data_IF_391429230512
#
_entry.id   IF_391429230512
#
_cell.length_a   1.000
_cell.length_b   1.000
_cell.length_c   1.000
_cell.angle_alpha   90.00
_cell.angle_beta   90.00
_cell.angle_gamma   90.00
#
_symmetry.space_group_name_H-M   'P 1'
#
loop_
_entity.id
_entity.type
_entity.pdbx_description
1 polymer ?
#
# COMPACT_ATOMS: atom_id res chain seq x y z
N UNK A 1 -12.51 -22.27 25.22
CA UNK A 1 -11.80 -21.21 24.45
C UNK A 1 -11.59 -21.92 23.13
N UNK A 2 -11.69 -21.13 21.80
CA UNK A 2 -11.61 -21.47 20.81
C UNK A 2 -10.48 -21.94 20.13
N UNK A 3 -10.10 -22.53 19.48
CA UNK A 3 -8.91 -22.33 19.08
C UNK A 3 -8.87 -22.15 17.31
N UNK A 4 -7.96 -21.42 17.04
CA UNK A 4 -7.80 -20.88 15.22
C UNK A 4 -7.52 -22.15 14.74
N UNK A 5 -6.96 -23.47 15.29
CA UNK A 5 -6.63 -24.55 14.24
C UNK A 5 -8.42 -25.31 14.42
N UNK A 6 -8.70 -25.12 15.27
CA UNK A 6 -10.38 -25.88 15.48
C UNK A 6 -10.92 -25.43 14.61
N UNK A 7 -11.07 -23.97 14.10
CA UNK A 7 -12.21 -23.19 13.55
C UNK A 7 -11.31 -23.88 12.16
N UNK A 8 -10.00 -23.32 11.86
CA UNK A 8 -9.69 -23.81 10.39
C UNK A 8 -10.08 -24.92 10.18
N UNK A 9 -9.71 -26.40 10.70
CA UNK A 9 -10.18 -27.36 10.37
C UNK A 9 -11.77 -27.51 10.03
N UNK A 10 -12.65 -26.94 10.88
CA UNK A 10 -14.43 -27.12 11.18
C UNK A 10 -14.57 -26.66 9.57
N UNK A 11 -13.59 -25.28 9.15
CA UNK A 11 -14.37 -24.59 7.62
C UNK A 11 -13.57 -25.69 6.77
N UNK A 12 -13.13 -26.78 6.88
CA UNK A 12 -12.22 -27.36 5.61
C UNK A 12 -11.10 -26.91 5.57
N UNK A 13 -9.91 -26.23 6.07
CA UNK A 13 -9.04 -25.51 5.95
C UNK A 13 -7.91 -26.31 6.22
N UNK A 14 -6.69 -26.00 6.00
CA UNK A 14 -5.33 -26.72 6.18
C UNK A 14 -4.37 -25.65 7.42
N UNK A 15 -4.15 -26.46 8.27
CA UNK A 15 -3.19 -26.41 9.85
C UNK A 15 -1.84 -26.08 9.41
N UNK A 16 -0.58 -24.67 9.37
CA UNK A 16 0.61 -25.16 9.41
C UNK A 16 1.24 -24.70 11.02
N UNK A 17 0.81 -25.42 11.88
CA UNK A 17 1.86 -25.24 13.05
C UNK A 17 1.70 -24.27 14.06
N UNK A 18 1.04 -22.83 13.32
CA UNK A 18 1.11 -21.39 13.88
C UNK A 18 0.08 -20.89 13.43
N UNK A 19 -0.42 -21.23 11.99
CA UNK A 19 -1.47 -20.32 11.46
C UNK A 19 -2.58 -21.29 10.49
N UNK A 20 -3.56 -21.21 10.32
CA UNK A 20 -4.30 -21.88 9.14
C UNK A 20 -4.43 -21.44 7.97
N UNK A 21 -5.09 -21.71 7.14
CA UNK A 21 -5.75 -21.38 5.48
C UNK A 21 -7.07 -22.00 5.06
N UNK A 22 -7.76 -21.62 5.48
CA UNK A 22 -9.55 -22.10 5.29
C UNK A 22 -10.29 -21.11 4.14
N UNK A 23 -11.10 -22.12 3.32
CA UNK A 23 -12.35 -21.20 2.61
C UNK A 23 -12.77 -20.08 3.51
N UNK A 24 -13.81 -18.82 3.21
CA UNK A 24 -13.89 -17.48 3.85
C UNK A 24 -15.41 -18.08 3.85
N UNK A 25 -15.87 -18.50 5.37
CA UNK A 25 -17.43 -18.76 5.06
C UNK A 25 -18.37 -17.87 4.65
N UNK A 26 -17.67 -16.33 4.48
CA UNK A 26 -18.72 -15.01 4.18
C UNK A 26 -18.87 -15.02 2.33
N UNK A 27 -17.51 -15.07 1.59
CA UNK A 27 -16.94 -14.98 -0.23
C UNK A 27 -16.56 -16.17 -0.29
N UNK A 28 -16.61 -17.21 0.09
CA UNK A 28 -16.63 -18.50 -0.50
C UNK A 28 -17.20 -19.53 0.50
N UNK A 29 -18.66 -19.58 0.68
CA UNK A 29 -19.35 -19.93 1.08
C UNK A 29 -19.80 -21.79 1.04
N UNK A 30 -19.30 -22.03 -0.53
CA UNK A 30 -19.23 -23.68 -1.00
C UNK A 30 -17.87 -24.49 -0.13
N UNK A 31 -17.32 -23.52 0.62
CA UNK A 31 -16.21 -24.28 0.95
C UNK A 31 -15.26 -25.44 -0.09
N UNK A 32 -14.90 -25.28 -1.00
CA UNK A 32 -14.55 -26.01 -1.97
C UNK A 32 -13.14 -26.32 -1.70
N UNK A 33 -12.40 -27.71 -1.98
CA UNK A 33 -10.73 -27.68 -1.29
C UNK A 33 -9.95 -27.09 -1.65
N UNK A 34 -10.25 -26.08 -3.08
CA UNK A 34 -9.17 -25.41 -4.17
C UNK A 34 -9.35 -23.89 -2.80
N UNK A 35 -9.97 -23.79 -2.13
CA UNK A 35 -10.42 -22.04 -1.73
C UNK A 35 -9.31 -21.94 -0.65
N UNK A 36 -8.44 -20.95 -0.29
CA UNK A 36 -8.16 -20.17 1.07
C UNK A 36 -7.86 -18.99 1.07
N UNK A 37 -9.20 -18.49 1.23
CA UNK A 37 -8.63 -17.00 1.28
C UNK A 37 -8.79 -16.87 2.46
N UNK A 38 -9.04 -17.46 3.46
CA UNK A 38 -8.96 -16.75 5.27
C UNK A 38 -7.82 -17.35 5.84
N UNK A 39 -7.22 -16.48 6.41
CA UNK A 39 -5.82 -17.14 7.40
C UNK A 39 -6.60 -16.83 8.77
N UNK A 40 -6.33 -17.84 9.37
CA UNK A 40 -6.47 -17.90 10.48
C UNK A 40 -5.34 -18.37 11.66
N UNK A 41 -5.29 -17.71 12.84
CA UNK A 41 -4.15 -18.10 13.86
C UNK A 41 -4.57 -17.57 15.62
N UNK A 42 -4.32 -18.00 16.29
CA UNK A 42 -4.72 -17.51 18.06
C UNK A 42 -3.18 -16.59 18.11
N UNK A 43 -2.98 -15.40 19.19
CA UNK A 43 -2.12 -15.10 18.99
C UNK A 43 -2.48 -14.25 20.70
N UNK A 44 -2.23 -14.40 21.79
CA UNK A 44 -2.11 -13.87 22.71
C UNK A 44 -3.54 -13.93 23.69
N UNK A 45 -3.85 -15.36 23.11
CA UNK A 45 -5.72 -15.58 23.50
C UNK A 45 -6.39 -15.34 22.14
N UNK A 46 -6.29 -14.52 21.69
CA UNK A 46 -7.12 -14.21 20.63
C UNK A 46 -6.89 -15.02 18.99
N UNK A 47 -8.27 -14.60 19.03
CA UNK A 47 -8.46 -15.26 17.17
C UNK A 47 -8.49 -13.90 16.71
N UNK A 48 -7.60 -14.42 15.58
CA UNK A 48 -7.01 -13.31 14.37
C UNK A 48 -7.54 -13.76 12.70
N UNK A 49 -8.44 -13.62 12.24
CA UNK A 49 -8.99 -14.13 11.37
C UNK A 49 -8.93 -12.65 9.63
N UNK A 50 -8.42 -13.21 9.12
CA UNK A 50 -7.93 -12.06 7.76
C UNK A 50 -8.80 -12.62 6.40
N UNK A 51 -9.19 -12.06 5.59
CA UNK A 51 -10.07 -12.59 4.55
C UNK A 51 -9.30 -11.98 3.57
N UNK A 52 -8.11 -12.51 2.54
CA UNK A 52 -7.48 -11.97 1.65
C UNK A 52 -8.44 -11.82 0.09
N UNK A 53 -9.28 -12.16 -0.16
CA UNK A 53 -10.33 -12.50 -1.12
C UNK A 53 -10.89 -11.17 -1.08
N UNK A 54 -12.37 -10.95 -0.34
CA UNK A 54 -13.62 -10.14 -0.11
C UNK A 54 -13.08 -8.86 0.95
N UNK A 55 -12.03 -9.24 1.65
CA UNK A 55 -11.56 -7.98 2.85
C UNK A 55 -12.85 -8.02 3.90
N UNK A 56 -13.85 -9.51 4.49
CA UNK A 56 -14.58 -9.89 4.75
C UNK A 56 -14.23 -9.00 6.16
N UNK A 57 -15.14 -8.70 6.44
CA UNK A 57 -15.39 -8.15 8.38
C UNK A 57 -15.31 -9.13 9.21
N UNK A 58 -14.50 -9.04 10.35
CA UNK A 58 -14.42 -10.06 11.33
C UNK A 58 -15.35 -10.33 11.45
N UNK A 59 -16.26 -10.08 12.24
CA UNK A 59 -17.80 -10.40 13.04
C UNK A 59 -18.50 -10.89 12.04
N UNK A 60 -18.89 -10.64 10.48
CA UNK A 60 -19.47 -11.76 9.55
C UNK A 60 -18.71 -12.59 9.71
N UNK A 61 -17.34 -12.86 9.06
CA UNK A 61 -16.49 -13.99 9.16
C UNK A 61 -16.95 -15.05 10.42
N UNK A 62 -16.89 -14.21 11.88
CA UNK A 62 -17.55 -15.32 12.82
C UNK A 62 -18.69 -15.75 13.00
N UNK A 63 -19.79 -15.02 12.18
CA UNK A 63 -21.07 -14.65 12.15
C UNK A 63 -21.40 -16.27 11.58
N UNK A 64 -20.91 -16.46 10.09
CA UNK A 64 -21.02 -16.96 9.31
C UNK A 64 -20.08 -18.89 9.52
N UNK A 65 -19.14 -18.24 10.52
CA UNK A 65 -18.28 -19.47 11.06
C UNK A 65 -19.40 -20.38 11.78
N UNK A 66 -20.40 -19.58 12.06
CA UNK A 66 -21.13 -20.08 13.47
C UNK A 66 -20.51 -20.23 14.77
N UNK A 67 -19.85 -19.31 14.96
CA UNK A 67 -18.76 -18.71 16.11
C UNK A 67 -19.49 -18.43 17.80
N UNK A 68 -20.31 -18.63 18.73
CA UNK A 68 -20.84 -17.69 19.65
C UNK A 68 -20.21 -16.41 19.77
N UNK A 69 -20.56 -15.50 19.88
CA UNK A 69 -20.03 -14.11 20.44
C UNK A 69 -19.60 -13.87 21.78
N UNK A 70 -20.33 -14.43 22.26
CA UNK A 70 -19.85 -14.67 23.96
C UNK A 70 -18.32 -15.07 24.05
N UNK A 71 -18.26 -16.07 23.61
CA UNK A 71 -16.81 -16.70 23.62
C UNK A 71 -15.19 -16.02 22.95
N UNK A 72 -15.63 -15.35 22.07
CA UNK A 72 -15.18 -14.01 21.41
C UNK A 72 -14.58 -12.80 22.32
N UNK A 73 -15.26 -12.71 23.34
CA UNK A 73 -15.13 -11.72 24.62
C UNK A 73 -13.39 -11.37 24.54
N UNK A 74 -12.95 -10.02 24.10
CA UNK A 74 -11.91 -10.00 23.70
C UNK A 74 -11.37 -9.76 25.58
N UNK A 75 -10.64 -10.09 26.18
CA UNK A 75 -10.45 -9.87 27.21
C UNK A 75 -9.36 -8.74 27.21
N UNK A 76 -10.20 -7.20 27.93
CA UNK A 76 -9.46 -5.73 28.07
C UNK A 76 -8.28 -5.61 28.22
N UNK A 77 -7.97 -6.27 29.19
CA UNK A 77 -6.62 -6.20 29.81
C UNK A 77 -5.15 -6.86 28.03
N UNK A 78 -5.62 -8.18 27.77
CA UNK A 78 -4.96 -8.83 26.67
C UNK A 78 -5.15 -7.89 25.49
N UNK A 79 -6.36 -7.25 25.35
CA UNK A 79 -6.55 -6.21 24.32
C UNK A 79 -5.62 -4.97 24.60
N UNK A 80 -5.00 -3.97 25.62
CA UNK A 80 -4.39 -3.29 26.01
C UNK A 80 -2.97 -3.40 25.32
N UNK A 81 -2.89 -4.95 25.84
CA UNK A 81 -1.52 -5.27 26.36
C UNK A 81 -0.92 -5.53 24.29
N UNK A 82 -1.83 -6.13 23.54
CA UNK A 82 -1.43 -6.42 22.19
C UNK A 82 -1.36 -4.77 21.48
N UNK A 83 -2.31 -4.01 22.15
CA UNK A 83 -2.15 -2.67 21.39
C UNK A 83 -1.57 -1.56 21.81
N UNK A 84 -0.39 -2.08 22.84
CA UNK A 84 0.55 -1.62 23.34
C UNK A 84 2.25 -2.21 22.70
N UNK A 85 1.71 -3.52 22.15
CA UNK A 85 3.32 -3.84 21.50
C UNK A 85 2.91 -3.67 19.78
N UNK A 86 1.92 -3.34 19.51
CA UNK A 86 1.68 -2.91 18.36
C UNK A 86 1.93 -1.50 18.29
N UNK A 87 1.86 -0.38 19.24
CA UNK A 87 2.32 0.84 19.38
C UNK A 87 3.95 0.73 19.24
N UNK A 88 4.52 0.18 19.91
CA UNK A 88 5.46 -0.11 20.54
C UNK A 88 6.50 -0.43 19.14
N UNK A 89 5.85 -1.84 18.46
CA UNK A 89 6.60 -2.15 17.12
C UNK A 89 6.50 -0.91 16.07
N UNK A 90 5.36 -0.36 15.78
CA UNK A 90 4.91 0.51 14.85
C UNK A 90 6.31 2.04 14.96
N UNK A 91 6.57 2.51 16.31
CA UNK A 91 7.39 3.36 16.89
C UNK A 91 8.37 2.68 16.15
N UNK A 92 9.14 1.62 16.98
CA UNK A 92 10.56 1.41 16.13
C UNK A 92 10.21 1.25 14.67
N UNK A 93 9.55 0.71 14.00
CA UNK A 93 9.57 1.02 12.73
C UNK A 93 9.45 2.27 11.89
N UNK A 94 8.84 3.46 12.45
CA UNK A 94 8.90 4.57 12.16
C UNK A 94 10.65 5.35 12.94
N UNK A 95 11.00 4.87 13.78
CA UNK A 95 12.43 5.36 13.96
C UNK A 95 13.83 4.87 13.01
N UNK A 96 13.43 3.53 12.65
CA UNK A 96 14.44 2.64 11.15
C UNK A 96 14.05 3.93 9.82
N UNK A 97 12.44 3.68 10.20
CA UNK A 97 12.10 4.88 8.70
C UNK A 97 13.08 6.16 8.95
N UNK A 98 13.23 6.63 9.59
CA UNK A 98 13.27 8.33 9.63
C UNK A 98 15.13 8.18 9.42
N UNK A 99 15.74 7.61 10.25
CA UNK A 99 17.39 6.94 10.50
C UNK A 99 17.63 6.77 9.11
N UNK A 100 16.57 5.92 8.20
CA UNK A 100 17.21 5.83 7.03
C UNK A 100 17.10 6.76 6.02
N UNK A 101 16.22 7.40 6.35
CA UNK A 101 15.56 9.05 5.48
C UNK A 101 16.67 9.91 5.57
N UNK A 102 17.18 10.26 7.53
CA UNK A 102 18.45 11.17 7.46
C UNK A 102 19.38 10.80 6.89
N UNK A 103 20.20 9.59 6.71
CA UNK A 103 21.34 9.24 6.29
C UNK A 103 21.06 8.79 4.62
N UNK A 104 19.80 8.80 3.67
CA UNK A 104 20.13 9.28 2.50
C UNK A 104 20.29 10.25 2.29
N UNK A 105 20.70 9.93 0.79
CA UNK A 105 21.50 11.74 0.36
C UNK A 105 20.54 12.26 -1.05
N UNK A 106 20.09 13.16 -1.01
CA UNK A 106 19.44 13.65 -2.70
C UNK A 106 19.58 12.76 -3.84
N UNK A 107 18.35 12.41 -4.68
CA UNK A 107 18.07 11.43 -5.85
C UNK A 107 19.09 12.05 -6.90
N UNK A 108 19.65 13.26 -6.81
CA UNK A 108 20.28 13.61 -8.18
C UNK A 108 21.44 13.59 -8.21
N UNK A 109 22.17 12.78 -9.78
CA UNK A 109 23.49 12.47 -9.43
C UNK A 109 23.27 11.12 -9.35
N UNK A 110 22.37 10.47 -8.68
CA UNK A 110 22.08 9.17 -7.64
C UNK A 110 21.68 7.77 -9.07
N UNK A 111 22.09 6.97 -9.30
CA UNK A 111 21.46 5.75 -10.01
C UNK A 111 19.24 6.01 -10.18
N UNK A 112 19.09 6.58 -8.84
CA UNK A 112 17.97 6.24 -8.72
C UNK A 112 17.24 7.91 -9.53
N UNK A 113 17.88 8.73 -9.84
CA UNK A 113 17.78 9.52 -10.86
C UNK A 113 18.00 9.12 -12.26
N UNK A 114 19.18 8.59 -12.43
CA UNK A 114 18.91 7.80 -14.10
C UNK A 114 17.97 6.89 -14.91
N UNK A 115 17.78 5.92 -13.82
CA UNK A 115 16.30 4.94 -13.95
C UNK A 115 15.28 5.81 -14.17
N UNK A 116 14.56 6.78 -13.11
CA UNK A 116 13.65 7.83 -13.53
C UNK A 116 13.73 8.59 -14.74
N UNK A 117 14.95 9.17 -15.36
CA UNK A 117 15.14 9.39 -16.37
C UNK A 117 15.25 8.52 -17.27
N UNK A 118 15.75 7.22 -17.46
CA UNK A 118 14.97 6.33 -18.32
C UNK A 118 13.85 5.59 -18.27
N UNK A 119 12.78 6.13 -17.46
CA UNK A 119 12.00 6.03 -17.28
C UNK A 119 11.01 7.05 -18.18
N UNK A 120 11.34 7.86 -19.51
CA UNK A 120 10.84 9.43 -19.76
C UNK A 120 10.92 10.46 -18.77
N UNK A 121 10.93 9.98 -17.21
CA UNK A 121 10.33 11.50 -16.68
C UNK A 121 11.27 12.63 -16.71
N UNK A 122 10.89 13.54 -16.93
CA UNK A 122 11.70 15.27 -17.45
C UNK A 122 11.54 16.06 -16.10
N UNK A 123 10.19 16.13 -15.49
CA UNK A 123 9.85 17.06 -14.52
C UNK A 123 10.86 16.57 -13.47
N UNK A 124 11.23 18.08 -12.40
CA UNK A 124 12.11 17.99 -11.61
C UNK A 124 11.73 17.13 -10.33
N UNK A 125 12.98 16.48 -9.62
CA UNK A 125 13.05 15.16 -8.94
C UNK A 125 12.67 16.01 -7.74
N UNK A 126 11.71 15.72 -7.16
CA UNK A 126 11.53 16.02 -5.55
C UNK A 126 11.93 16.00 -4.25
N UNK A 127 12.48 16.83 -3.52
CA UNK A 127 12.83 16.68 -2.39
C UNK A 127 12.53 15.16 -1.69
N UNK A 128 11.17 14.92 -1.40
CA UNK A 128 10.89 13.72 -1.12
C UNK A 128 11.55 12.43 -1.62
N UNK A 129 12.20 12.61 -2.78
CA UNK A 129 13.40 11.70 -3.31
C UNK A 129 14.74 11.25 -3.08
N UNK A 130 14.54 10.43 -2.23
CA UNK A 130 16.76 10.05 -1.99
C UNK A 130 17.16 8.84 -2.48
N UNK A 131 18.56 8.83 -2.26
CA UNK A 131 19.38 7.61 -2.27
C UNK A 131 19.96 7.01 -1.35
N UNK A 132 19.67 5.63 -1.04
CA UNK A 132 20.71 5.11 -0.25
C UNK A 132 21.17 3.93 -0.48
N UNK A 133 22.77 3.60 -0.61
CA UNK A 133 23.85 2.53 -1.22
C UNK A 133 23.55 1.59 0.00
N UNK A 134 22.99 1.05 0.90
CA UNK A 134 23.00 -0.08 1.51
C UNK A 134 21.42 0.11 2.43
N UNK A 135 20.89 -0.97 1.82
CA UNK A 135 19.70 -1.11 2.37
C UNK A 135 19.09 -2.51 2.60
N UNK A 136 19.24 -2.61 3.80
CA UNK A 136 18.57 -4.32 4.17
C UNK A 136 17.16 -4.87 2.98
N UNK A 137 17.44 -5.48 2.38
CA UNK A 137 16.35 -6.22 1.96
C UNK A 137 15.80 -7.63 2.56
N UNK A 138 14.99 -7.47 2.91
CA UNK A 138 14.36 -8.55 4.05
C UNK A 138 14.27 -9.99 3.07
N UNK A 139 13.06 -9.83 2.31
CA UNK A 139 13.21 -11.24 1.34
C UNK A 139 14.17 -11.70 0.95
N UNK A 140 15.02 -11.31 0.34
CA UNK A 140 16.20 -11.71 -0.15
C UNK A 140 17.71 -11.41 0.67
N UNK A 141 17.36 -11.14 1.82
CA UNK A 141 18.71 -11.36 2.93
C UNK A 141 19.89 -10.35 2.70
N UNK A 142 20.01 -9.65 1.15
CA UNK A 142 20.78 -8.58 0.46
C UNK A 142 21.01 -7.56 1.20
N UNK A 143 21.90 -6.78 1.01
CA UNK A 143 21.96 -5.49 1.18
C UNK A 143 22.32 -5.15 -0.31
N UNK A 144 21.20 -3.46 -1.12
CA UNK A 144 21.20 -3.25 -2.40
C UNK A 144 21.03 -2.02 -2.04
N UNK A 145 20.91 -1.24 -3.06
CA UNK A 145 20.56 0.41 -3.18
C UNK A 145 19.01 0.60 -3.38
N UNK A 146 18.62 1.78 -2.26
CA UNK A 146 17.45 1.95 -2.58
C UNK A 146 17.20 3.34 -2.86
N UNK A 147 15.81 3.77 -3.75
CA UNK A 147 15.19 5.32 -4.20
C UNK A 147 14.52 4.91 -2.66
N UNK A 148 14.36 6.00 -1.88
CA UNK A 148 13.79 6.30 -0.58
C UNK A 148 13.10 7.29 -0.79
N UNK A 149 11.68 7.30 -0.42
CA UNK A 149 10.44 8.59 -0.29
C UNK A 149 10.21 8.15 0.64
N UNK A 150 10.17 9.54 1.02
CA UNK A 150 9.23 10.29 2.22
C UNK A 150 7.54 10.28 2.39
N UNK A 151 7.21 9.30 3.11
CA UNK A 151 5.70 9.34 3.51
C UNK A 151 5.55 10.57 4.36
N UNK A 152 3.83 11.30 4.14
CA UNK A 152 3.88 12.34 4.93
C UNK A 152 3.66 11.98 6.54
N UNK A 153 3.30 10.36 6.50
CA UNK A 153 3.03 10.24 7.76
C UNK A 153 4.94 9.81 8.46
N UNK A 154 5.86 10.25 7.97
CA UNK A 154 6.83 9.97 8.75
C UNK A 154 7.79 8.80 8.21
N UNK A 155 7.34 7.59 7.89
CA UNK A 155 7.32 6.55 6.79
C UNK A 155 8.24 6.53 5.93
N UNK A 156 8.89 5.58 5.17
CA UNK A 156 9.38 5.36 3.98
C UNK A 156 9.00 4.29 2.81
N UNK A 157 8.64 4.96 1.76
CA UNK A 157 8.96 3.62 0.90
C UNK A 157 9.62 3.38 0.26
N UNK A 158 10.60 2.20 -0.31
CA UNK A 158 11.55 1.57 -0.72
C UNK A 158 11.65 1.25 -2.09
N UNK A 159 12.34 1.61 -3.53
CA UNK A 159 12.35 0.79 -4.61
C UNK A 159 13.71 0.45 -4.79
N UNK A 160 14.12 -0.72 -4.59
CA UNK A 160 15.07 -1.71 -4.71
C UNK A 160 16.03 -1.50 -6.02
N UNK A 161 17.11 -1.65 -5.99
CA UNK A 161 18.00 -1.46 -6.75
C UNK A 161 19.00 -2.83 -6.81
N UNK A 162 19.69 -3.14 -7.63
CA UNK A 162 20.81 -4.02 -7.50
C UNK A 162 22.58 -2.48 -8.08
N UNK A 163 23.46 -3.17 -7.52
CA UNK A 163 24.67 -2.18 -7.64
C UNK A 163 24.78 -1.64 -9.37
N UNK A 164 24.55 -2.08 -10.10
CA UNK A 164 24.61 -1.83 -11.76
C UNK A 164 23.69 -0.88 -11.77
N UNK A 165 22.45 -0.29 -11.28
CA UNK A 165 21.22 0.71 -11.15
C UNK A 165 20.02 0.46 -11.78
N UNK A 166 19.86 -0.93 -12.07
CA UNK A 166 18.85 -2.01 -12.08
C UNK A 166 17.62 -2.05 -11.38
N UNK A 167 16.53 -2.33 -11.26
CA UNK A 167 15.48 -2.46 -10.26
C UNK A 167 15.49 -3.54 -10.40
N UNK A 168 15.51 -4.06 -9.29
CA UNK A 168 15.24 -5.80 -8.98
C UNK A 168 13.93 -6.42 -9.27
N UNK A 169 13.91 -7.58 -9.93
CA UNK A 169 12.91 -8.45 -9.81
C UNK A 169 11.86 -8.45 -8.40
N UNK A 170 10.84 -8.65 -8.94
CA UNK A 170 9.68 -9.15 -7.72
C UNK A 170 9.43 -8.16 -6.73
N UNK A 171 9.77 -8.55 -5.80
CA UNK A 171 9.49 -7.72 -3.94
C UNK A 171 10.27 -6.08 -4.28
N UNK A 172 10.64 -5.49 -5.48
CA UNK A 172 11.38 -4.40 -5.64
C UNK A 172 10.51 -3.13 -4.74
N UNK A 173 9.56 -3.24 -4.19
CA UNK A 173 8.77 -1.94 -3.54
C UNK A 173 8.72 -2.41 -2.17
N UNK A 174 8.98 -2.17 -1.06
CA UNK A 174 8.41 -2.24 0.13
C UNK A 174 8.58 -0.66 0.87
N UNK A 175 7.73 -0.48 1.88
CA UNK A 175 7.25 0.02 3.04
C UNK A 175 8.26 -0.06 4.04
N UNK A 176 8.31 0.84 4.80
CA UNK A 176 9.27 0.91 6.24
C UNK A 176 8.60 1.40 7.19
N UNK A 177 7.59 1.42 8.16
CA UNK A 177 6.91 2.35 9.13
C UNK A 177 5.32 2.44 8.51
N UNK A 178 4.90 3.17 9.17
CA UNK A 178 3.40 3.05 9.06
C UNK A 178 2.86 4.28 7.85
N UNK A 179 2.82 3.36 7.18
CA UNK A 179 2.34 4.01 5.44
C UNK A 179 0.82 4.57 5.24
N UNK A 180 -0.32 3.94 5.82
CA UNK A 180 -0.94 4.11 5.88
C UNK A 180 -1.89 5.35 6.49
N UNK A 181 -2.60 5.64 5.08
CA UNK A 181 -3.30 7.17 5.19
C UNK A 181 -2.31 8.43 4.83
N UNK A 182 -1.11 8.08 4.48
CA UNK A 182 -0.29 8.97 3.86
C UNK A 182 0.16 8.82 2.12
N UNK A 183 1.20 9.63 2.03
CA UNK A 183 1.27 10.00 0.38
C UNK A 183 2.71 10.64 0.29
N UNK A 184 2.93 10.39 -0.85
CA UNK A 184 4.43 11.16 -1.29
C UNK A 184 4.16 12.00 -2.03
N UNK A 185 5.01 13.52 -1.56
CA UNK A 185 4.26 14.46 -2.31
C UNK A 185 5.50 14.40 -3.52
N UNK A 186 5.31 14.48 -4.91
CA UNK A 186 5.63 14.39 -5.55
C UNK A 186 6.05 16.10 -6.66
N UNK A 187 5.02 16.92 -6.61
CA UNK A 187 5.28 18.03 -7.02
C UNK A 187 4.42 18.65 -5.85
N UNK A 188 4.56 20.49 -6.05
CA UNK A 188 4.00 21.23 -5.37
C UNK A 188 3.20 22.18 -6.61
N UNK A 189 2.19 22.46 -6.63
CA UNK A 189 1.55 23.66 -7.79
C UNK A 189 0.07 23.89 -7.60
N UNK A 190 -0.07 24.77 -7.74
CA UNK A 190 -1.35 26.39 -7.40
C UNK A 190 -2.47 25.51 -7.54
N UNK A 191 -2.33 24.44 -8.82
CA UNK A 191 -3.46 23.56 -9.61
C UNK A 191 -4.04 22.51 -8.82
N UNK A 192 -4.94 21.44 -9.46
CA UNK A 192 -5.38 20.28 -8.50
C UNK A 192 -4.53 19.81 -7.60
N UNK A 193 -5.19 19.13 -6.44
CA UNK A 193 -4.50 17.71 -6.03
C UNK A 193 -4.86 17.00 -6.79
N UNK A 194 -3.82 16.33 -7.35
CA UNK A 194 -3.65 14.69 -8.42
C UNK A 194 -3.19 13.68 -7.64
N UNK A 195 -3.85 12.57 -7.39
CA UNK A 195 -4.04 11.49 -6.22
C UNK A 195 -3.54 10.34 -7.28
N UNK A 196 -2.27 9.55 -7.34
CA UNK A 196 -1.83 8.50 -8.03
C UNK A 196 -1.32 7.28 -7.44
N UNK A 197 -1.66 5.63 -7.98
CA UNK A 197 -1.09 4.39 -6.72
C UNK A 197 0.37 5.07 -6.63
N UNK A 198 1.19 4.89 -8.19
CA UNK A 198 2.83 4.68 -8.17
C UNK A 198 3.40 6.04 -7.90
N UNK A 199 4.59 6.32 -7.98
CA UNK A 199 5.77 7.15 -7.38
C UNK A 199 6.06 7.37 -9.33
N UNK A 200 6.27 6.20 -10.07
CA UNK A 200 6.74 6.60 -11.73
C UNK A 200 5.43 7.31 -12.29
N UNK A 201 4.09 6.67 -11.88
CA UNK A 201 2.73 7.23 -12.14
C UNK A 201 2.67 8.67 -12.43
N UNK A 202 2.95 9.08 -10.98
CA UNK A 202 2.64 10.12 -10.09
C UNK A 202 4.19 11.62 -11.20
N UNK A 203 5.28 11.25 -11.20
CA UNK A 203 6.21 11.75 -12.20
C UNK A 203 6.07 11.86 -13.43
N UNK A 204 5.23 10.86 -13.73
CA UNK A 204 4.79 10.78 -15.29
C UNK A 204 4.10 11.64 -15.97
N UNK A 205 2.73 11.93 -15.19
CA UNK A 205 1.96 12.77 -15.08
C UNK A 205 2.58 14.03 -14.86
N UNK A 206 3.86 14.36 -13.91
CA UNK A 206 4.17 15.78 -13.52
C UNK A 206 4.88 15.99 -14.84
N UNK A 207 5.04 15.24 -15.53
CA UNK A 207 6.53 15.30 -16.85
C UNK A 207 5.99 15.54 -18.18
N UNK A 208 4.31 16.50 -18.12
CA UNK A 208 3.76 17.06 -19.29
C UNK A 208 2.44 16.27 -20.06
N UNK A 209 1.50 15.62 -18.65
CA UNK A 209 1.05 14.88 -18.95
C UNK A 209 -0.77 15.64 -18.81
N UNK A 210 -0.24 16.31 -17.68
CA UNK A 210 -1.00 17.27 -17.15
C UNK A 210 -1.23 18.63 -17.75
N UNK A 211 -2.45 19.28 -17.81
CA UNK A 211 -2.66 20.25 -18.58
C UNK A 211 -2.40 21.82 -17.80
N UNK A 212 -2.24 21.23 -16.76
CA UNK A 212 -1.92 22.24 -15.81
C UNK A 212 -1.34 22.55 -14.58
N UNK A 213 0.01 22.81 -13.91
CA UNK A 213 0.62 22.99 -12.90
C UNK A 213 -0.48 21.99 -11.87
N UNK A 214 0.45 21.25 -11.10
CA UNK A 214 -0.82 20.85 -10.14
C UNK A 214 0.17 20.43 -8.87
N UNK A 215 -0.23 19.94 -7.75
CA UNK A 215 0.18 19.18 -6.41
C UNK A 215 0.05 17.82 -6.97
N UNK A 216 0.73 16.68 -7.08
CA UNK A 216 1.14 14.96 -7.34
C UNK A 216 1.73 14.73 -6.04
N UNK A 217 0.43 13.74 -5.59
CA UNK A 217 0.92 13.14 -4.36
C UNK A 217 0.59 11.17 -5.39
N UNK A 218 1.62 10.72 -4.45
CA UNK A 218 1.76 9.09 -4.62
C UNK A 218 0.94 8.34 -3.51
N UNK A 219 0.18 7.45 -3.47
CA UNK A 219 -0.50 6.83 -2.23
C UNK A 219 -0.15 5.39 -2.54
N UNK A 220 1.11 5.27 -3.02
CA UNK A 220 2.15 4.17 -2.95
C UNK A 220 1.20 2.16 -3.15
N UNK A 221 0.21 1.99 -3.27
CA UNK A 221 -0.81 0.85 -3.29
C UNK A 221 -2.47 1.27 -3.48
N UNK A 222 -2.92 0.40 -4.24
CA UNK A 222 -3.99 0.61 -4.16
C UNK A 222 -4.75 0.66 -2.80
N UNK A 223 -4.97 -0.21 -2.07
CA UNK A 223 -4.87 -0.18 -0.26
C UNK A 223 -4.65 1.15 0.14
N UNK A 224 -3.51 1.50 -0.31
CA UNK A 224 -3.16 3.35 0.38
C UNK A 224 -3.88 3.90 -0.57
N UNK A 225 -4.14 4.10 -1.36
CA UNK A 225 -5.31 4.98 -2.10
C UNK A 225 -6.49 5.01 -1.63
N UNK A 226 -6.90 3.89 -1.30
CA UNK A 226 -8.13 3.84 -0.18
C UNK A 226 -8.12 4.42 1.14
N UNK A 227 -7.02 4.44 1.88
CA UNK A 227 -6.74 5.13 2.95
C UNK A 227 -6.07 6.20 3.16
N UNK A 228 -6.24 7.02 1.90
CA UNK A 228 -5.58 8.05 1.90
C UNK A 228 -6.70 9.28 2.64
N UNK A 229 -5.60 9.78 3.24
CA UNK A 229 -5.89 11.25 3.83
C UNK A 229 -5.78 12.06 2.90
N UNK A 230 -6.60 12.91 2.59
CA UNK A 230 -6.97 14.11 2.18
C UNK A 230 -7.15 15.09 3.31
N UNK A 231 -6.53 16.63 2.67
CA UNK A 231 -6.53 17.34 3.26
C UNK A 231 -7.99 17.94 3.93
N UNK A 232 -8.28 18.65 4.58
CA UNK A 232 -9.41 18.90 5.79
C UNK A 232 -10.57 19.50 4.88
N UNK A 233 -9.89 20.84 3.72
CA UNK A 233 -10.05 21.61 3.18
C UNK A 233 -10.61 21.27 1.79
N UNK A 234 -11.33 21.19 1.20
CA UNK A 234 -11.99 20.13 -0.18
C UNK A 234 -11.67 21.04 -1.23
N UNK A 235 -11.18 21.35 -2.00
CA UNK A 235 -11.41 21.74 -3.50
C UNK A 235 -11.02 20.84 -4.58
N UNK A 236 -10.07 21.00 -5.80
CA UNK A 236 -10.13 20.10 -6.90
C UNK A 236 -9.36 18.93 -6.49
N UNK A 237 -9.74 17.69 -7.25
CA UNK A 237 -9.20 16.45 -7.00
C UNK A 237 -8.96 15.89 -8.39
N UNK A 238 -8.14 15.36 -8.58
CA UNK A 238 -7.62 14.54 -9.82
C UNK A 238 -7.29 13.42 -9.21
N UNK A 239 -8.12 12.10 -9.56
CA UNK A 239 -7.67 10.83 -9.08
C UNK A 239 -7.41 10.00 -10.33
N UNK A 240 -5.97 9.67 -10.75
CA UNK A 240 -5.22 9.55 -11.47
C UNK A 240 -5.51 8.08 -11.25
N UNK A 241 -5.86 7.15 -12.43
CA UNK A 241 -6.14 5.22 -12.07
C UNK A 241 -5.15 4.89 -12.80
N UNK A 242 -4.58 3.53 -12.68
CA UNK A 242 -3.87 3.13 -13.51
C UNK A 242 -4.87 2.21 -14.25
N UNK A 243 -4.49 1.73 -15.69
CA UNK A 243 -5.65 1.10 -16.48
C UNK A 243 -6.18 -0.57 -15.86
N UNK A 244 -6.02 -0.75 -15.21
CA UNK A 244 -6.03 -2.53 -14.57
C UNK A 244 -7.81 -2.38 -13.38
N UNK A 245 -8.18 -3.57 -12.96
CA UNK A 245 -9.27 -3.46 -12.18
C UNK A 245 -9.02 -3.20 -10.74
N UNK A 246 -7.83 -3.42 -10.37
CA UNK A 246 -7.40 -2.83 -8.74
C UNK A 246 -7.38 -1.33 -8.35
N UNK A 247 -6.83 -1.00 -9.91
CA UNK A 247 -6.54 0.79 -9.68
C UNK A 247 -8.01 1.24 -9.79
N UNK A 248 -8.58 1.14 -10.83
CA UNK A 248 -10.60 1.61 -10.83
C UNK A 248 -11.42 1.76 -9.76
N UNK A 249 -10.96 0.44 -9.11
CA UNK A 249 -11.83 -0.20 -7.83
C UNK A 249 -10.95 0.78 -6.64
N UNK A 250 -9.87 1.27 -6.62
CA UNK A 250 -8.97 2.32 -5.59
C UNK A 250 -9.76 3.29 -6.10
N UNK A 251 -9.24 3.75 -7.50
CA UNK A 251 -9.56 5.31 -7.57
C UNK A 251 -11.22 5.47 -7.14
N UNK A 252 -12.50 4.83 -7.48
CA UNK A 252 -13.67 5.10 -7.46
C UNK A 252 -13.18 5.39 -6.01
N UNK A 253 -13.61 4.65 -5.08
CA UNK A 253 -13.45 4.44 -3.61
C UNK A 253 -12.92 5.54 -2.82
N UNK A 254 -11.63 6.63 -3.67
CA UNK A 254 -11.21 7.44 -3.33
C UNK A 254 -12.32 8.80 -3.74
N UNK A 255 -12.59 8.57 -5.06
CA UNK A 255 -13.31 9.21 -5.48
C UNK A 255 -14.66 9.83 -4.72
N UNK A 256 -15.55 8.69 -4.50
CA UNK A 256 -16.82 8.42 -3.48
C UNK A 256 -16.46 9.07 -2.09
N UNK A 257 -15.33 8.86 -1.42
CA UNK A 257 -14.66 9.35 -0.43
C UNK A 257 -14.75 11.11 -0.66
N UNK A 258 -13.83 11.43 -1.04
CA UNK A 258 -13.41 12.95 -1.57
C UNK A 258 -14.93 14.02 -1.73
N UNK A 259 -15.71 12.98 -2.80
CA UNK A 259 -16.90 13.48 -3.21
C UNK A 259 -17.78 13.60 -2.17
N UNK A 260 -18.18 12.81 -1.27
CA UNK A 260 -18.94 12.74 0.28
C UNK A 260 -18.38 14.01 1.27
N UNK A 261 -17.19 14.34 0.84
CA UNK A 261 -16.12 15.28 1.80
C UNK A 261 -16.30 16.82 1.03
N UNK A 262 -16.84 17.07 -0.02
CA UNK A 262 -17.00 17.74 -0.90
C UNK A 262 -16.08 18.49 -1.84
N UNK A 263 -15.57 17.40 -2.13
CA UNK A 263 -14.37 17.72 -3.17
C UNK A 263 -15.21 17.96 -4.87
N UNK A 264 -13.94 18.77 -5.46
CA UNK A 264 -14.71 18.51 -6.94
C UNK A 264 -13.75 17.56 -7.06
N UNK A 265 -14.28 16.01 -7.96
CA UNK A 265 -13.28 15.26 -8.14
C UNK A 265 -13.54 14.69 -9.83
N UNK A 266 -12.78 14.73 -10.81
CA UNK A 266 -12.52 14.13 -11.70
C UNK A 266 -11.36 12.65 -11.24
N UNK A 267 -12.11 11.91 -12.67
CA UNK A 267 -11.56 10.76 -12.51
C UNK A 267 -10.66 10.60 -14.03
N UNK A 268 -9.46 10.81 -14.17
CA UNK A 268 -8.61 10.18 -14.97
C UNK A 268 -7.73 8.54 -15.45
N UNK A 269 -8.55 7.79 -16.00
CA UNK A 269 -8.09 6.46 -16.16
C UNK A 269 -7.14 6.68 -17.07
N UNK A 270 -5.83 5.65 -16.82
CA UNK A 270 -5.03 4.98 -17.94
C UNK A 270 -6.01 4.49 -18.73
N UNK A 271 -5.15 4.10 -20.31
CA UNK A 271 -5.58 3.42 -21.04
C UNK A 271 -5.64 1.78 -20.68
N UNK A 272 -6.76 1.01 -20.64
CA UNK A 272 -6.65 -0.42 -20.29
C UNK A 272 -5.46 -0.79 -20.84
N UNK A 273 -5.03 -1.54 -19.45
CA UNK A 273 -4.12 -2.61 -19.45
C UNK A 273 -2.55 -1.91 -19.56
N UNK A 274 -2.35 -0.59 -18.97
CA UNK A 274 -0.99 0.64 -18.90
C UNK A 274 -1.34 1.36 -17.67
N UNK A 275 0.04 1.91 -17.48
CA UNK A 275 -0.02 2.86 -16.43
C UNK A 275 0.46 3.95 -17.15
N UNK A 276 0.44 5.04 -16.17
CA UNK A 276 0.53 6.70 -16.94
C UNK A 276 2.15 6.67 -17.05
N UNK A 277 3.01 6.01 -17.19
CA UNK A 277 4.20 6.44 -17.27
C UNK A 277 4.97 5.40 -18.88
N UNK A 278 3.99 4.00 -18.93
CA UNK A 278 3.45 3.57 -20.01
C UNK A 278 3.19 4.44 -21.21
N UNK A 279 2.23 5.58 -21.04
CA UNK A 279 1.39 6.24 -21.90
C UNK A 279 2.34 7.36 -21.86
N UNK A 280 3.60 7.61 -20.96
CA UNK A 280 4.66 9.26 -21.15
C UNK A 280 5.67 8.12 -22.20
N UNK A 281 6.23 7.11 -22.01
CA UNK A 281 6.69 6.49 -22.83
C UNK A 281 5.90 5.93 -24.33
N UNK A 282 4.97 6.62 -24.46
CA UNK A 282 4.68 6.12 -26.26
C UNK A 282 3.86 5.02 -26.02
N UNK A 283 3.96 3.82 -25.07
CA UNK A 283 3.63 2.33 -25.37
C UNK A 283 1.68 2.25 -25.61
N UNK A 284 1.61 2.04 -26.50
CA UNK A 284 0.22 1.22 -27.15
C UNK A 284 -0.31 0.34 -26.15
N UNK A 285 -1.68 0.16 -25.79
CA UNK A 285 -1.90 -1.42 -25.27
C UNK A 285 -2.69 -2.44 -26.47
N UNK A 286 -1.96 -3.51 -26.51
CA UNK A 286 -1.61 -4.86 -27.13
C UNK A 286 -3.56 -5.62 -27.22
#
# INVERSE_FOLDING_TARGET
MIDARDITLALGGDWHGHQGNAPCPVCQPERRPDQRALSLRSEGGKLLAFCHKGGCDFREIVKAAGLPPDRLALDPAAQRDADAKRADYERAQLDKARALWGRARPITGTKGEAYLRGRGITCPLPLSLRWASDVHHGPSGRWLSAMVAEVSTGAVHRTFFEKTGARIPGNAKMMLGPCAGGAVALSMGPGPLVVCEGIETGLSLASGLLGEPATVWAALSAPGMKALRLPERPGRLIVAMDGDDAGDSAGRALAGAAYARGWQVTLLPAPRGLDWNDVLQGRTAA
#
